data_IF_374296541435
#
_entry.id   IF_374296541435
#
_cell.length_a   1.000
_cell.length_b   1.000
_cell.length_c   1.000
_cell.angle_alpha   90.00
_cell.angle_beta   90.00
_cell.angle_gamma   90.00
#
_symmetry.space_group_name_H-M   'P 1'
#
loop_
_entity.id
_entity.type
_entity.pdbx_description
1 polymer ?
#
# COMPACT_ATOMS: atom_id res chain seq x y z
N UNK A 1 23.61 7.85 -5.29
CA UNK A 1 22.37 7.72 -5.33
C UNK A 1 21.44 8.75 -5.34
N UNK A 2 20.11 8.92 -6.11
CA UNK A 2 19.66 9.96 -5.61
C UNK A 2 18.49 10.10 -4.95
N UNK A 3 18.45 11.30 -4.03
CA UNK A 3 17.35 11.40 -3.48
C UNK A 3 15.94 10.51 -3.09
N UNK A 4 15.21 10.62 -4.17
CA UNK A 4 14.36 9.63 -4.27
C UNK A 4 14.93 8.13 -4.40
N UNK A 5 15.43 7.14 -4.82
CA UNK A 5 16.18 6.04 -4.80
C UNK A 5 16.48 5.93 -3.39
N UNK A 6 17.17 6.73 -2.68
CA UNK A 6 17.70 6.72 -0.95
C UNK A 6 15.91 6.54 -0.42
N UNK A 7 15.19 7.23 -0.82
CA UNK A 7 13.76 6.74 0.29
C UNK A 7 13.23 5.32 0.11
N UNK A 8 13.00 5.06 -1.29
CA UNK A 8 12.66 3.75 -1.85
C UNK A 8 13.47 2.91 -1.11
N UNK A 9 14.94 3.22 -0.88
CA UNK A 9 15.75 1.81 -0.03
C UNK A 9 15.29 1.63 1.13
N UNK A 10 14.82 2.82 1.52
CA UNK A 10 14.72 3.07 3.46
C UNK A 10 13.86 2.26 3.61
N UNK A 11 12.69 3.03 2.95
CA UNK A 11 11.54 2.12 2.75
C UNK A 11 11.18 0.79 2.67
N UNK A 12 12.23 0.11 2.03
CA UNK A 12 12.56 -1.38 1.53
C UNK A 12 12.80 -1.88 3.01
N UNK A 13 13.80 -0.74 3.55
CA UNK A 13 14.24 -1.78 4.97
C UNK A 13 13.43 -1.68 6.15
N UNK A 14 12.62 -0.69 6.03
CA UNK A 14 11.37 -0.34 7.06
C UNK A 14 11.23 -1.59 6.86
N UNK A 15 10.77 -2.39 5.75
CA UNK A 15 9.60 -3.31 5.62
C UNK A 15 9.71 -4.60 6.43
N UNK A 16 11.04 -5.20 6.72
CA UNK A 16 11.61 -6.08 7.64
C UNK A 16 11.47 -5.37 9.16
N UNK A 17 12.02 -4.18 9.34
CA UNK A 17 11.95 -3.41 10.74
C UNK A 17 10.54 -3.73 11.56
N UNK A 18 9.53 -3.32 10.40
CA UNK A 18 7.83 -3.25 11.10
C UNK A 18 7.58 -4.72 10.80
N UNK A 19 8.06 -5.82 10.53
CA UNK A 19 7.80 -6.95 10.58
C UNK A 19 8.62 -7.74 11.86
N UNK A 20 9.66 -7.48 12.08
CA UNK A 20 10.25 -7.78 13.52
C UNK A 20 9.60 -7.12 14.68
N UNK A 21 9.23 -6.08 14.57
CA UNK A 21 8.80 -5.18 15.80
C UNK A 21 7.65 -5.98 16.04
N UNK A 22 6.79 -6.32 15.19
CA UNK A 22 5.53 -6.82 15.70
C UNK A 22 5.48 -8.62 15.87
N UNK A 23 6.73 -9.31 15.17
CA UNK A 23 7.11 -10.90 15.58
C UNK A 23 7.95 -10.87 17.17
N UNK A 24 8.52 -10.31 17.87
CA UNK A 24 9.09 -9.97 18.77
C UNK A 24 8.28 -10.24 19.45
N UNK A 25 8.49 -10.70 21.06
CA UNK A 25 7.85 -10.70 22.30
C UNK A 25 7.13 -9.44 23.26
N UNK A 26 6.23 -8.95 23.34
CA UNK A 26 5.52 -7.56 23.91
C UNK A 26 6.21 -7.20 24.77
N UNK A 27 7.43 -5.67 24.34
CA UNK A 27 8.22 -5.15 25.26
C UNK A 27 6.91 -4.62 26.58
N UNK A 28 5.93 -4.82 26.77
CA UNK A 28 5.17 -4.29 28.06
C UNK A 28 3.67 -3.01 27.01
N UNK A 29 2.95 -2.76 27.86
CA UNK A 29 1.54 -2.01 27.77
C UNK A 29 1.20 -0.78 27.45
N UNK A 30 1.43 0.09 26.62
CA UNK A 30 1.52 1.41 26.79
C UNK A 30 0.35 2.29 27.50
N UNK A 31 -1.33 1.33 26.89
CA UNK A 31 -2.15 1.73 27.21
C UNK A 31 -3.43 1.16 26.74
N UNK A 32 -4.05 0.38 27.56
CA UNK A 32 -5.11 -0.61 27.70
C UNK A 32 -4.55 -1.82 26.56
N UNK A 33 -5.27 -2.02 25.96
CA UNK A 33 -4.50 -3.19 24.37
C UNK A 33 -3.56 -2.65 23.64
N UNK A 34 -3.12 -1.16 23.55
CA UNK A 34 -2.12 -0.72 23.10
C UNK A 34 -0.42 -1.17 23.41
N UNK A 35 0.36 -2.02 22.57
CA UNK A 35 1.53 -2.48 23.39
C UNK A 35 2.48 -1.38 22.17
N UNK A 36 3.52 -1.80 23.27
CA UNK A 36 4.95 -0.52 22.79
C UNK A 36 5.02 -1.41 21.01
N UNK A 37 4.92 -2.48 21.01
CA UNK A 37 5.49 -3.03 19.52
C UNK A 37 4.26 -2.62 18.72
N UNK A 38 2.74 -2.62 18.77
CA UNK A 38 1.86 -2.02 18.10
C UNK A 38 2.19 -0.84 17.72
N UNK A 39 2.74 0.20 18.77
CA UNK A 39 2.87 1.25 19.07
C UNK A 39 3.91 2.16 17.37
N UNK A 40 5.55 1.26 17.98
CA UNK A 40 6.16 1.29 17.17
C UNK A 40 6.09 1.08 15.82
N UNK A 41 5.31 -0.31 15.77
CA UNK A 41 5.07 -0.55 14.38
C UNK A 41 4.17 0.68 13.56
N UNK A 42 3.52 0.95 14.28
CA UNK A 42 2.50 2.63 13.80
C UNK A 42 2.75 3.05 13.23
N UNK A 43 4.33 3.70 13.87
CA UNK A 43 5.26 4.85 13.79
C UNK A 43 6.13 4.36 12.89
N UNK A 44 6.60 2.96 12.42
CA UNK A 44 7.76 3.19 11.47
C UNK A 44 6.56 2.87 9.97
N UNK A 45 4.87 2.18 10.19
CA UNK A 45 4.15 2.84 8.81
C UNK A 45 4.52 3.56 8.63
N UNK A 46 3.87 4.89 9.23
CA UNK A 46 3.28 6.17 9.52
C UNK A 46 4.87 6.60 8.57
N UNK A 47 5.84 6.74 9.13
CA UNK A 47 7.20 7.35 8.72
C UNK A 47 7.43 6.77 7.29
N UNK A 48 7.36 5.63 7.48
CA UNK A 48 7.74 4.83 5.48
C UNK A 48 6.21 5.44 4.69
N UNK A 49 4.99 5.49 4.83
CA UNK A 49 4.17 5.80 4.02
C UNK A 49 4.20 7.72 4.18
N UNK A 50 4.73 8.19 4.78
CA UNK A 50 5.25 9.87 4.39
C UNK A 50 6.65 9.92 3.59
N UNK A 51 7.25 8.98 3.44
CA UNK A 51 8.26 8.77 2.48
C UNK A 51 7.81 8.81 1.71
N UNK A 52 7.24 7.13 0.83
CA UNK A 52 6.36 8.01 -0.55
C UNK A 52 5.74 8.61 -0.74
N UNK A 53 5.07 9.74 0.06
CA UNK A 53 4.84 10.94 -0.17
C UNK A 53 5.69 12.20 -0.79
N UNK A 54 6.58 12.23 -0.07
CA UNK A 54 7.85 12.82 -0.35
C UNK A 54 8.84 12.48 -1.39
N UNK A 55 9.21 11.10 -1.41
CA UNK A 55 9.60 10.82 -2.78
C UNK A 55 8.86 11.06 -3.92
N UNK A 56 7.85 10.71 -4.02
CA UNK A 56 6.62 11.17 -5.05
C UNK A 56 7.12 12.74 -5.62
N UNK A 57 6.63 13.52 -5.04
CA UNK A 57 6.87 14.93 -4.77
C UNK A 57 8.19 15.03 -5.33
N UNK A 58 9.40 14.88 -4.75
CA UNK A 58 10.44 15.80 -5.14
C UNK A 58 10.66 14.98 -6.47
N UNK A 59 10.36 13.67 -6.92
CA UNK A 59 10.50 13.41 -7.78
C UNK A 59 9.78 13.90 -9.67
N UNK A 60 8.77 14.50 -8.77
CA UNK A 60 7.57 15.74 -9.90
C UNK A 60 8.48 16.64 -10.27
N UNK A 61 9.37 17.02 -8.79
CA UNK A 61 9.88 18.35 -9.14
C UNK A 61 11.33 18.57 -9.94
N UNK A 62 11.92 17.68 -9.00
CA UNK A 62 13.37 17.39 -9.98
C UNK A 62 13.49 16.89 -11.24
N UNK A 63 12.48 15.99 -11.56
CA UNK A 63 12.55 14.94 -13.09
C UNK A 63 13.51 14.62 -13.30
N UNK A 64 13.60 13.59 -12.29
CA UNK A 64 15.13 12.68 -12.12
C UNK A 64 14.09 11.22 -12.15
N UNK A 65 13.80 10.69 -13.08
CA UNK A 65 13.53 9.43 -12.99
C UNK A 65 14.64 8.79 -13.23
N UNK A 66 14.92 7.49 -12.04
CA UNK A 66 15.49 6.70 -12.87
C UNK A 66 14.88 5.38 -12.99
N UNK A 67 16.24 4.52 -13.46
CA UNK A 67 14.89 2.55 -13.95
C UNK A 67 15.05 2.10 -12.73
N UNK A 68 15.57 2.57 -11.69
CA UNK A 68 16.00 1.68 -10.95
C UNK A 68 14.27 2.28 -10.09
N UNK A 69 14.23 3.40 -9.22
CA UNK A 69 13.10 4.24 -9.15
C UNK A 69 12.00 3.89 -9.81
N UNK A 70 11.95 3.90 -11.10
CA UNK A 70 10.67 3.23 -11.91
C UNK A 70 9.92 2.19 -11.40
N UNK A 71 11.02 1.28 -11.14
CA UNK A 71 10.87 -0.47 -10.66
C UNK A 71 10.74 -0.51 -9.14
N UNK A 72 11.32 -0.05 -8.62
CA UNK A 72 11.14 -0.28 -6.79
C UNK A 72 9.95 0.40 -6.29
N UNK A 73 9.87 2.11 -6.57
CA UNK A 73 8.76 2.49 -6.07
C UNK A 73 7.65 1.84 -5.86
N UNK A 74 6.95 1.82 -7.03
CA UNK A 74 5.53 0.82 -6.98
C UNK A 74 5.45 -0.13 -6.19
N UNK A 75 6.36 -1.40 -6.23
CA UNK A 75 6.89 -2.52 -5.13
C UNK A 75 6.86 -2.11 -3.90
N UNK A 76 7.79 -1.13 -3.32
CA UNK A 76 7.79 -0.97 -1.92
C UNK A 76 6.55 -0.48 -1.44
N UNK A 77 5.59 0.62 -1.93
CA UNK A 77 4.56 1.17 -1.94
C UNK A 77 3.74 -0.10 -1.48
N UNK A 78 3.58 -0.91 -2.34
CA UNK A 78 2.37 -1.96 -1.99
C UNK A 78 3.00 -3.29 -0.82
N UNK A 79 4.59 -3.56 -1.11
CA UNK A 79 5.01 -4.38 -0.05
C UNK A 79 4.50 -4.17 1.60
N UNK A 80 4.84 -2.57 1.87
CA UNK A 80 4.15 -2.16 2.67
C UNK A 80 3.17 -2.12 3.54
N UNK A 81 2.24 -1.92 2.29
CA UNK A 81 0.67 -1.80 2.87
C UNK A 81 0.22 -3.42 3.18
N UNK A 82 0.82 -4.37 1.83
CA UNK A 82 -0.10 -5.89 2.00
C UNK A 82 1.20 -6.92 3.39
N UNK A 83 2.06 -6.61 3.51
CA UNK A 83 2.61 -7.16 4.99
C UNK A 83 1.88 -6.31 6.01
N UNK A 84 1.58 -4.89 6.24
CA UNK A 84 0.75 -4.32 7.52
C UNK A 84 -0.60 -5.15 7.26
N UNK A 85 -1.04 -5.59 6.26
CA UNK A 85 -2.27 -6.28 6.19
C UNK A 85 -2.36 -7.28 6.33
N UNK A 86 -1.51 -8.34 6.09
CA UNK A 86 -0.99 -9.21 6.27
C UNK A 86 -1.22 -9.93 8.20
N UNK A 87 -0.10 -8.73 8.33
CA UNK A 87 -0.25 -8.87 10.03
C UNK A 87 -1.45 -8.61 10.82
N UNK A 88 -2.13 -7.62 10.48
CA UNK A 88 -3.83 -7.36 11.37
C UNK A 88 -4.28 -8.42 10.87
N UNK A 89 -4.19 -9.06 9.61
CA UNK A 89 -5.15 -10.51 9.28
C UNK A 89 -4.63 -11.77 10.34
N UNK A 90 -3.54 -11.88 10.81
CA UNK A 90 -2.86 -13.04 11.45
C UNK A 90 -3.04 -12.28 13.02
N UNK A 91 -3.42 -11.23 13.30
CA UNK A 91 -3.57 -10.73 14.60
C UNK A 91 -5.37 -11.00 14.63
N UNK A 92 -6.02 -11.27 13.82
CA UNK A 92 -7.44 -11.74 14.06
C UNK A 92 -8.48 -10.21 13.79
N UNK A 93 -7.38 -8.88 13.84
CA UNK A 93 -8.20 -7.56 14.15
C UNK A 93 -8.99 -7.35 12.43
N UNK A 94 -8.27 -7.89 11.48
CA UNK A 94 -9.24 -7.97 9.84
C UNK A 94 -9.20 -9.25 9.36
N UNK A 95 -10.85 -9.30 8.86
CA UNK A 95 -11.08 -10.80 8.15
C UNK A 95 -10.20 -10.50 7.11
N UNK A 96 -9.60 -12.07 6.73
CA UNK A 96 -8.83 -11.91 5.78
C UNK A 96 -9.16 -12.46 4.13
N UNK A 97 -10.97 -12.27 4.45
CA UNK A 97 -11.04 -11.73 2.62
C UNK A 97 -11.47 -10.78 2.37
N UNK A 98 -11.18 -9.40 3.47
CA UNK A 98 -11.01 -7.97 2.75
C UNK A 98 -9.04 -7.99 2.42
N UNK A 99 -8.66 -8.30 3.38
CA UNK A 99 -6.69 -8.85 2.63
C UNK A 99 -6.93 -8.83 1.45
N UNK A 100 -7.26 -9.84 1.30
CA UNK A 100 -7.39 -10.66 -0.20
C UNK A 100 -8.18 -10.04 -1.10
N UNK A 101 -9.14 -9.73 -0.61
CA UNK A 101 -9.67 -8.67 -2.34
C UNK A 101 -8.44 -7.34 -2.82
N UNK A 102 -7.96 -6.45 -1.52
CA UNK A 102 -7.16 -5.44 -1.91
C UNK A 102 -5.92 -6.22 -2.55
N UNK A 103 -5.37 -7.42 -1.72
CA UNK A 103 -4.12 -8.19 -2.66
C UNK A 103 -4.11 -8.33 -3.49
N UNK A 104 -5.18 -9.10 -4.00
CA UNK A 104 -5.60 -9.96 -5.90
C UNK A 104 -5.98 -8.09 -6.34
N UNK A 105 -6.15 -7.09 -5.91
CA UNK A 105 -6.28 -6.14 -6.98
C UNK A 105 -5.49 -5.09 -7.33
N UNK A 106 -4.75 -5.14 -6.40
CA UNK A 106 -3.50 -4.78 -6.38
C UNK A 106 -2.06 -5.31 -7.39
N UNK A 107 -2.62 -6.68 -7.06
CA UNK A 107 -1.49 -7.66 -7.99
C UNK A 107 -1.95 -7.50 -9.02
N UNK A 108 -3.50 -7.61 -10.01
CA UNK A 108 -4.14 -7.86 -10.80
C UNK A 108 -3.77 -6.38 -11.60
N UNK A 109 -4.10 -5.02 -10.97
CA UNK A 109 -4.11 -4.16 -11.21
C UNK A 109 -2.66 -3.83 -11.79
N UNK A 110 -1.52 -3.61 -11.13
CA UNK A 110 -0.28 -3.81 -11.37
C UNK A 110 0.44 -4.87 -12.40
N UNK A 111 -0.38 -5.94 -12.70
CA UNK A 111 0.26 -6.96 -13.79
C UNK A 111 -0.47 -6.20 -15.21
N UNK A 112 -1.71 -6.20 -15.29
CA UNK A 112 -2.50 -4.87 -16.53
C UNK A 112 -1.88 -3.89 -17.03
N UNK A 113 -1.23 -2.61 -15.81
CA UNK A 113 -0.32 -1.64 -16.21
C UNK A 113 0.71 -2.30 -16.72
N UNK A 114 1.66 -3.87 -16.48
CA UNK A 114 3.04 -3.73 -17.15
C UNK A 114 2.33 -4.18 -18.75
N UNK A 115 1.04 -5.08 -18.71
CA UNK A 115 1.21 -5.69 -19.85
C UNK A 115 0.71 -4.25 -21.18
N UNK A 116 0.22 -3.70 -20.51
CA UNK A 116 -0.56 -2.14 -21.25
C UNK A 116 0.58 -1.62 -21.89
N UNK A 117 1.93 -1.27 -20.57
CA UNK A 117 2.83 -0.34 -21.20
C UNK A 117 3.68 -1.23 -22.03
N UNK A 118 4.09 -2.40 -21.91
CA UNK A 118 4.78 -3.34 -22.73
C UNK A 118 4.14 -3.58 -24.20
N UNK A 119 2.45 -3.43 -24.83
CA UNK A 119 2.12 -3.31 -25.85
C UNK A 119 1.75 -1.42 -26.43
N UNK A 120 3.06 -0.83 -25.84
CA UNK A 120 2.66 0.53 -26.24
C UNK A 120 2.03 1.42 -26.00
N UNK A 121 0.87 0.52 -25.15
CA UNK A 121 -0.63 1.41 -24.74
C UNK A 121 -0.56 2.69 -23.98
N UNK A 122 -1.08 3.59 -23.67
CA UNK A 122 -0.75 4.88 -22.69
C UNK A 122 -1.56 4.40 -21.62
N UNK A 123 -0.71 3.86 -20.05
CA UNK A 123 -1.11 4.05 -19.14
C UNK A 123 -2.14 4.80 -18.73
N UNK A 124 -3.38 4.81 -18.23
CA UNK A 124 -4.51 5.53 -17.41
C UNK A 124 -4.01 5.97 -16.13
N UNK A 125 -4.00 7.28 -15.84
CA UNK A 125 -3.73 7.79 -14.50
C UNK A 125 -4.72 7.27 -13.42
N UNK A 126 -4.47 6.91 -12.27
CA UNK A 126 -5.69 6.88 -11.41
C UNK A 126 -6.24 7.78 -11.21
N UNK A 127 -7.58 7.41 -11.17
CA UNK A 127 -8.81 8.30 -10.88
C UNK A 127 -9.06 8.33 -9.46
N UNK A 128 -10.33 9.30 -9.15
CA UNK A 128 -10.47 9.53 -7.69
C UNK A 128 -10.64 8.81 -7.28
N UNK A 129 -11.09 7.70 -7.86
CA UNK A 129 -11.32 6.27 -6.52
C UNK A 129 -10.47 5.59 -6.73
N UNK A 130 -9.29 5.47 -6.98
CA UNK A 130 -8.25 5.31 -6.97
C UNK A 130 -7.56 5.82 -5.93
N UNK A 131 -7.60 6.70 -5.68
CA UNK A 131 -7.28 7.87 -4.58
C UNK A 131 -7.57 7.79 -3.38
N UNK A 132 -8.79 7.69 -3.44
CA UNK A 132 -9.97 7.81 -2.35
C UNK A 132 -9.23 6.52 -1.50
N UNK A 133 -9.48 5.09 -2.25
CA UNK A 133 -8.97 3.86 -1.68
C UNK A 133 -7.61 4.16 -1.23
N UNK A 134 -6.52 4.67 -1.84
CA UNK A 134 -5.19 4.54 -0.99
C UNK A 134 -5.17 5.55 0.61
N UNK A 135 -5.43 6.68 0.32
CA UNK A 135 -5.60 7.04 1.45
C UNK A 135 -6.71 6.82 2.22
N UNK A 136 -7.66 5.92 2.27
CA UNK A 136 -8.69 5.36 3.38
C UNK A 136 -7.81 4.62 3.81
N UNK A 137 -6.85 3.45 3.09
CA UNK A 137 -6.70 2.50 3.37
C UNK A 137 -5.28 2.35 3.93
N UNK A 138 -4.57 3.97 4.04
CA UNK A 138 -3.33 3.83 5.00
C UNK A 138 -4.25 4.17 6.10
N UNK A 139 -4.58 5.04 5.81
CA UNK A 139 -5.42 5.61 7.47
C UNK A 139 -6.20 4.41 8.27
N UNK A 140 -6.66 3.59 7.46
CA UNK A 140 -7.33 2.71 8.11
C UNK A 140 -6.45 1.26 8.73
N UNK A 141 -5.19 1.08 8.14
CA UNK A 141 -4.36 0.54 8.56
C UNK A 141 -3.62 1.25 10.25
N UNK A 142 -3.15 2.79 9.61
CA UNK A 142 -2.80 3.12 10.95
C UNK A 142 -3.51 3.24 12.15
N UNK A 143 -4.99 3.43 11.90
CA UNK A 143 -5.62 3.63 13.00
C UNK A 143 -5.84 1.88 13.60
N UNK A 144 -6.01 0.86 12.95
CA UNK A 144 -5.83 -0.32 13.22
C UNK A 144 -5.08 -0.89 14.45
N UNK A 145 -3.54 0.02 14.04
CA UNK A 145 -1.99 -0.65 14.57
C UNK A 145 -2.39 -0.18 15.99
N UNK A 146 -3.08 1.33 15.49
CA UNK A 146 -3.33 1.90 16.80
C UNK A 146 -4.25 1.76 18.27
N UNK A 147 -4.97 0.68 17.57
CA UNK A 147 -6.57 -0.11 18.59
C UNK A 147 -7.42 1.00 18.04
N UNK A 148 -7.61 1.95 17.35
CA UNK A 148 -8.73 2.56 16.98
C UNK A 148 -9.65 1.97 16.40
N UNK A 149 -10.31 0.87 16.73
CA UNK A 149 -10.99 -0.28 15.64
C UNK A 149 -11.90 1.06 15.14
N UNK A 150 -12.97 1.42 16.33
CA UNK A 150 -14.14 2.33 15.64
C UNK A 150 -13.75 2.75 14.49
N UNK A 151 -12.34 3.75 14.33
CA UNK A 151 -12.55 4.57 12.92
C UNK A 151 -11.56 3.79 11.99
N UNK A 152 -10.88 2.64 12.08
CA UNK A 152 -10.17 1.88 11.47
C UNK A 152 -10.92 0.70 10.72
N UNK A 153 -11.29 0.56 11.32
CA UNK A 153 -12.36 -0.38 10.63
C UNK A 153 -13.58 0.33 9.49
N UNK A 154 -14.49 1.28 9.46
CA UNK A 154 -15.06 1.99 8.56
C UNK A 154 -13.63 2.34 7.68
N UNK A 155 -13.07 3.32 8.09
CA UNK A 155 -11.69 3.50 6.79
C UNK A 155 -11.41 2.46 5.91
N UNK A 156 -11.11 1.32 6.47
CA UNK A 156 -11.15 -0.07 5.79
C UNK A 156 -12.07 -0.70 4.90
N UNK A 157 -13.45 -0.56 5.54
CA UNK A 157 -14.16 -0.88 4.75
C UNK A 157 -14.62 -0.11 3.36
N UNK A 158 -14.21 1.37 3.74
CA UNK A 158 -14.37 2.43 2.49
C UNK A 158 -13.07 1.65 1.36
N UNK A 159 -11.96 1.35 1.68
CA UNK A 159 -11.28 1.08 1.25
C UNK A 159 -11.12 -0.13 0.41
N UNK A 160 -12.07 -0.47 1.20
CA UNK A 160 -12.57 -1.99 0.14
C UNK A 160 -13.34 -1.90 -1.07
N UNK A 161 -14.73 -1.03 -0.64
CA UNK A 161 -15.64 -0.88 -1.41
C UNK A 161 -14.92 0.18 -2.75
N UNK A 162 -14.37 0.95 -2.80
CA UNK A 162 -13.28 1.57 -3.74
C UNK A 162 -12.28 1.14 -4.15
N UNK A 163 -11.80 0.09 -3.55
CA UNK A 163 -11.16 -1.19 -4.36
C UNK A 163 -11.70 -2.07 -5.54
N UNK A 164 -12.77 -2.73 -4.83
CA UNK A 164 -13.90 -2.85 -6.18
C UNK A 164 -14.04 -2.73 -7.17
N UNK A 165 -14.93 -1.23 -6.98
CA UNK A 165 -15.06 -0.40 -7.97
C UNK A 165 -13.94 0.39 -8.73
N UNK A 166 -12.94 0.57 -8.31
CA UNK A 166 -11.62 0.86 -8.74
C UNK A 166 -11.30 -0.17 -9.97
N UNK A 167 -11.33 -0.92 -9.51
CA UNK A 167 -10.92 -2.36 -9.86
C UNK A 167 -11.02 -2.66 -11.46
N UNK A 168 -12.34 -3.09 -11.04
CA UNK A 168 -13.64 -2.97 -12.21
C UNK A 168 -13.68 -1.84 -13.18
N UNK A 169 -13.97 -0.71 -12.98
CA UNK A 169 -13.56 0.62 -14.03
C UNK A 169 -12.38 0.19 -14.52
N UNK A 170 -11.35 0.42 -14.11
CA UNK A 170 -9.80 0.24 -14.38
C UNK A 170 -9.91 -1.15 -16.15
N UNK A 171 -10.27 -2.33 -15.29
CA UNK A 171 -10.64 -3.65 -15.93
C UNK A 171 -11.12 -3.04 -17.33
N UNK A 172 -12.75 -2.32 -16.88
CA UNK A 172 -13.60 -2.66 -18.45
C UNK A 172 -13.08 -1.13 -19.17
N UNK A 173 -12.07 -0.21 -18.75
CA UNK A 173 -11.85 0.81 -19.53
C UNK A 173 -10.68 0.35 -20.06
N UNK A 174 -9.53 -0.67 -19.79
CA UNK A 174 -8.56 -1.51 -20.70
C UNK A 174 -9.30 -2.73 -21.16
N UNK A 175 -10.34 -3.30 -21.57
CA UNK A 175 -10.73 -4.64 -22.00
C UNK A 175 -9.94 -4.84 -23.12
N UNK A 176 -9.73 -3.80 -24.02
CA UNK A 176 -9.06 -3.99 -25.67
C UNK A 176 -7.78 -4.53 -25.40
N UNK A 177 -7.23 -4.73 -24.39
CA UNK A 177 -5.95 -5.44 -24.46
C UNK A 177 -6.09 -6.64 -23.80
N UNK A 178 -6.95 -7.37 -23.72
CA UNK A 178 -7.69 -8.30 -23.43
C UNK A 178 -8.00 -9.30 -24.94
N UNK A 179 -8.26 -8.59 -25.77
CA UNK A 179 -9.19 -8.71 -27.06
C UNK A 179 -7.75 -9.34 -28.47
N UNK A 180 -6.82 -8.73 -27.95
CA UNK A 180 -5.73 -8.95 -29.09
C UNK A 180 -5.05 -10.22 -28.35
N UNK A 181 -5.38 -10.69 -27.78
CA UNK A 181 -4.49 -12.06 -27.23
C UNK A 181 -5.14 -12.93 -26.73
N UNK A 182 -6.79 -13.17 -26.99
CA UNK A 182 -7.59 -14.21 -27.38
C UNK A 182 -7.90 -14.97 -28.41
#
# INVERSE_FOLDING_TARGET
>A
MNIPNQLTVFRMILIPVFMILLMVPTFGTVSGALTWNWLLAAIVFAVASFTDYLDGQIARRTGVVTNFGKFADPLADKLLVMTALIFLTSFGVVPAWMTAVIVIRELAITGLRTLIVENNGKVLAAQMPGKIKTFSQMFAVLFLYLHLNVIGMPLLWIAVIFTIYSGWDYFWQNRGVFADGL
#
